data_IF_676328570040
#
_entry.id   IF_676328570040
#
_cell.length_a   1.000
_cell.length_b   1.000
_cell.length_c   1.000
_cell.angle_alpha   90.00
_cell.angle_beta   90.00
_cell.angle_gamma   90.00
#
_symmetry.space_group_name_H-M   'P 1'
#
loop_
_entity.id
_entity.type
_entity.pdbx_description
1 polymer ?
#
# COMPACT_ATOMS: atom_id res chain seq x y z
N UNK A 1 -22.50 15.30 66.47
CA UNK A 1 -20.88 16.40 66.18
C UNK A 1 -20.43 14.78 65.93
N UNK A 2 -19.66 14.78 64.88
CA UNK A 2 -18.96 13.42 64.56
C UNK A 2 -17.51 13.68 64.40
N UNK A 3 -16.58 13.39 64.97
CA UNK A 3 -15.16 13.97 64.68
C UNK A 3 -14.71 14.02 63.15
N UNK A 4 -13.78 14.83 62.86
CA UNK A 4 -13.50 15.24 61.34
C UNK A 4 -12.01 13.93 61.14
N UNK A 5 -12.36 13.60 60.35
CA UNK A 5 -11.10 11.99 59.90
C UNK A 5 -10.07 13.27 59.71
N UNK A 6 -8.61 13.48 60.22
CA UNK A 6 -7.15 13.50 59.07
C UNK A 6 -7.01 12.65 57.95
N UNK A 7 -7.11 13.16 56.66
CA UNK A 7 -6.48 12.79 55.93
C UNK A 7 -4.81 13.17 56.13
N UNK A 8 -3.98 12.39 56.02
CA UNK A 8 -2.60 12.61 55.98
C UNK A 8 -1.89 12.91 54.26
N UNK A 9 -1.23 14.02 54.13
CA UNK A 9 -1.36 14.26 52.75
C UNK A 9 -0.07 13.07 52.66
N UNK A 10 -0.09 12.65 51.66
CA UNK A 10 0.60 11.92 50.68
C UNK A 10 2.08 13.01 50.41
N UNK A 11 3.48 12.81 50.84
CA UNK A 11 4.38 13.78 51.06
C UNK A 11 4.87 13.22 50.03
N UNK A 12 4.78 13.77 48.74
CA UNK A 12 5.39 13.45 47.63
C UNK A 12 7.30 13.97 47.46
N UNK A 13 8.15 12.89 47.48
CA UNK A 13 9.23 12.82 48.20
C UNK A 13 9.90 14.00 46.46
N UNK A 14 9.91 15.04 46.44
CA UNK A 14 10.22 16.14 45.15
C UNK A 14 11.76 15.67 44.80
N UNK A 15 12.85 15.09 45.66
CA UNK A 15 14.22 14.57 45.19
C UNK A 15 13.88 13.47 43.96
N UNK A 16 13.22 12.26 44.66
CA UNK A 16 12.89 11.40 43.58
C UNK A 16 12.48 11.61 42.47
N UNK A 17 11.08 12.56 42.84
CA UNK A 17 10.74 13.16 41.19
C UNK A 17 11.66 13.75 40.25
N UNK A 18 12.43 14.62 41.11
CA UNK A 18 13.27 15.65 39.87
C UNK A 18 14.65 15.14 39.36
N UNK A 19 14.80 13.80 40.35
CA UNK A 19 16.09 13.12 39.61
C UNK A 19 15.39 12.02 38.95
N UNK A 20 13.94 11.87 38.77
CA UNK A 20 13.44 10.96 37.51
C UNK A 20 13.66 11.78 36.71
N UNK A 21 13.05 12.97 36.50
CA UNK A 21 13.16 13.58 35.13
C UNK A 21 14.53 14.17 34.63
N UNK A 22 15.35 14.58 35.59
CA UNK A 22 16.67 15.11 35.22
C UNK A 22 17.08 13.76 34.51
N UNK A 23 16.84 12.36 35.17
CA UNK A 23 17.74 10.85 34.41
C UNK A 23 17.02 10.89 33.26
N UNK A 24 15.53 11.03 32.82
CA UNK A 24 15.20 11.14 31.41
C UNK A 24 15.36 11.89 30.93
N UNK A 25 15.36 12.69 31.59
CA UNK A 25 16.09 14.22 30.13
C UNK A 25 17.35 14.16 29.67
N UNK A 26 18.12 13.10 30.30
CA UNK A 26 19.56 13.06 30.02
C UNK A 26 19.70 11.55 29.43
N UNK A 27 18.99 10.61 30.05
CA UNK A 27 18.35 9.70 28.81
C UNK A 27 18.01 10.16 27.05
N UNK A 28 17.17 11.27 27.03
CA UNK A 28 17.06 11.59 25.70
C UNK A 28 17.86 12.56 25.32
N UNK A 29 18.43 13.06 25.89
CA UNK A 29 19.33 14.04 25.14
C UNK A 29 21.27 12.82 24.75
N UNK A 30 20.83 12.28 25.86
CA UNK A 30 22.05 11.22 25.40
C UNK A 30 21.75 10.00 24.16
N UNK A 31 20.79 9.97 24.26
CA UNK A 31 20.27 9.32 23.71
C UNK A 31 20.01 9.97 21.94
N UNK A 32 19.84 10.78 21.92
CA UNK A 32 19.75 11.90 20.62
C UNK A 32 21.48 12.21 19.89
N UNK A 33 22.24 11.99 20.97
CA UNK A 33 23.99 12.48 20.45
C UNK A 33 24.72 10.97 20.40
N UNK A 34 24.21 9.99 20.51
CA UNK A 34 24.43 8.90 20.26
C UNK A 34 23.72 7.94 19.04
N UNK A 35 23.16 8.48 18.53
CA UNK A 35 21.72 7.84 17.29
C UNK A 35 22.28 8.35 16.17
N UNK A 36 23.81 7.81 15.84
CA UNK A 36 23.70 7.46 14.28
C UNK A 36 23.22 6.48 13.75
N UNK A 37 22.04 6.58 13.41
CA UNK A 37 21.76 5.36 12.92
C UNK A 37 22.74 4.60 11.60
N UNK A 38 23.19 3.93 11.87
CA UNK A 38 23.46 2.87 11.03
C UNK A 38 22.36 2.46 9.43
N UNK A 39 23.25 2.44 8.37
CA UNK A 39 22.05 2.16 7.64
C UNK A 39 21.75 0.53 8.03
N UNK A 40 20.45 -0.11 7.95
CA UNK A 40 19.76 -0.73 8.35
C UNK A 40 18.87 -1.49 7.42
N UNK A 41 19.24 -2.47 6.78
CA UNK A 41 18.32 -3.47 6.25
C UNK A 41 18.07 -4.91 6.85
N UNK A 42 16.94 -4.82 6.77
CA UNK A 42 15.93 -5.91 7.36
C UNK A 42 15.72 -6.70 6.49
N UNK A 43 16.05 -8.27 6.29
CA UNK A 43 16.40 -9.39 5.00
C UNK A 43 15.02 -9.63 4.87
N UNK A 44 14.70 -9.66 3.52
CA UNK A 44 13.49 -10.34 3.00
C UNK A 44 13.44 -11.95 3.11
N UNK A 45 12.17 -12.78 3.22
CA UNK A 45 11.74 -13.94 3.11
C UNK A 45 12.56 -14.81 2.13
N UNK A 46 12.92 -14.38 1.42
CA UNK A 46 14.05 -14.27 -0.19
C UNK A 46 15.64 -14.60 0.74
N UNK A 47 16.13 -14.22 1.69
CA UNK A 47 17.47 -14.90 2.40
C UNK A 47 17.06 -15.49 3.64
N UNK A 48 16.07 -15.22 4.60
CA UNK A 48 16.01 -15.85 6.01
C UNK A 48 15.42 -17.03 5.84
N UNK A 49 14.41 -17.36 4.97
CA UNK A 49 13.17 -18.63 5.11
C UNK A 49 13.68 -19.61 3.77
N UNK A 50 13.84 -18.70 2.15
CA UNK A 50 13.77 -20.17 1.14
C UNK A 50 14.81 -20.50 1.17
N UNK A 51 16.17 -20.76 1.45
CA UNK A 51 17.52 -21.30 1.50
C UNK A 51 16.96 -22.75 2.14
N UNK A 52 16.30 -22.32 3.36
CA UNK A 52 15.97 -23.44 4.35
C UNK A 52 15.00 -24.65 4.08
N UNK A 53 14.18 -23.86 3.15
CA UNK A 53 13.29 -24.81 2.24
C UNK A 53 13.48 -25.67 1.09
N UNK A 54 12.99 -26.98 0.64
CA UNK A 54 12.88 -27.95 -0.16
C UNK A 54 12.06 -27.51 -1.97
N UNK A 55 12.42 -27.80 -2.91
CA UNK A 55 11.97 -27.14 -3.56
C UNK A 55 10.09 -27.52 -3.57
N UNK A 56 9.63 -28.28 -2.95
CA UNK A 56 8.32 -28.65 -3.23
C UNK A 56 7.81 -28.04 -1.91
N UNK A 57 8.48 -27.57 -0.85
CA UNK A 57 7.98 -26.46 -0.11
C UNK A 57 7.98 -25.48 -0.11
N UNK A 58 8.70 -24.69 -1.31
CA UNK A 58 9.13 -23.62 -2.05
C UNK A 58 7.76 -23.38 -2.91
N UNK A 59 7.49 -24.52 -3.84
CA UNK A 59 6.61 -24.24 -4.86
C UNK A 59 4.82 -24.42 -4.04
N UNK A 60 4.78 -25.05 -2.78
CA UNK A 60 3.36 -25.14 -1.93
C UNK A 60 3.57 -23.46 -0.95
N UNK A 61 4.33 -23.01 -1.40
CA UNK A 61 4.42 -21.53 -0.37
C UNK A 61 3.17 -20.52 -0.83
N UNK A 62 2.72 -19.78 -0.02
CA UNK A 62 1.48 -18.67 -0.49
C UNK A 62 1.73 -17.62 -1.32
N UNK A 63 2.90 -17.70 -1.80
CA UNK A 63 3.77 -17.07 -2.51
C UNK A 63 5.12 -17.24 -2.63
N UNK A 64 5.13 -17.85 -4.05
CA UNK A 64 6.26 -18.73 -4.26
C UNK A 64 7.28 -18.14 -5.04
N UNK A 65 8.51 -18.10 -5.27
CA UNK A 65 9.25 -17.05 -5.74
C UNK A 65 9.23 -16.77 -7.04
N UNK A 66 8.64 -17.77 -7.83
CA UNK A 66 8.83 -18.22 -9.59
C UNK A 66 7.29 -17.66 -9.98
N UNK A 67 6.19 -17.11 -8.90
CA UNK A 67 4.87 -17.21 -9.49
C UNK A 67 4.46 -16.33 -10.42
N UNK A 68 5.42 -15.43 -10.77
CA UNK A 68 5.89 -14.45 -12.14
C UNK A 68 6.80 -14.79 -12.78
N UNK A 69 6.47 -14.56 -14.29
CA UNK A 69 7.79 -14.98 -15.09
C UNK A 69 8.77 -13.97 -14.77
N UNK A 70 9.93 -14.38 -15.34
CA UNK A 70 11.04 -13.58 -15.88
C UNK A 70 11.51 -12.72 -14.17
N UNK A 71 11.54 -13.37 -12.96
CA UNK A 71 12.04 -13.01 -11.78
C UNK A 71 13.73 -12.45 -11.71
N UNK A 72 14.02 -11.31 -11.20
CA UNK A 72 14.83 -11.20 -10.83
C UNK A 72 15.23 -10.39 -9.11
N UNK A 73 16.67 -10.94 -8.60
CA UNK A 73 16.54 -10.09 -7.85
C UNK A 73 17.77 -8.64 -7.86
N UNK A 74 17.48 -7.34 -7.54
CA UNK A 74 18.22 -6.45 -7.85
C UNK A 74 19.09 -6.17 -6.76
N UNK A 75 19.95 -5.85 -6.36
CA UNK A 75 21.55 -5.49 -5.65
C UNK A 75 21.05 -4.13 -5.49
N UNK A 76 20.61 -3.68 -4.35
CA UNK A 76 21.10 -2.02 -4.32
C UNK A 76 21.64 -1.29 -2.90
N UNK A 77 21.52 0.13 -2.64
CA UNK A 77 21.93 0.47 -1.73
C UNK A 77 20.97 0.25 -0.19
N UNK A 78 19.23 0.13 -0.29
CA UNK A 78 18.63 -0.22 0.03
C UNK A 78 18.69 -1.95 1.10
N UNK A 79 19.16 -2.57 0.02
CA UNK A 79 19.15 -3.96 -0.05
C UNK A 79 18.78 -4.86 -1.96
N UNK A 80 18.05 -5.77 -1.83
CA UNK A 80 17.77 -6.25 -2.38
C UNK A 80 16.05 -5.85 -2.67
N UNK A 81 15.76 -5.46 -4.19
CA UNK A 81 14.41 -5.62 -4.98
C UNK A 81 14.07 -6.87 -5.33
N UNK A 82 13.13 -7.43 -5.40
CA UNK A 82 12.37 -8.53 -6.48
C UNK A 82 11.79 -7.90 -7.59
N UNK A 83 11.85 -8.33 -8.49
CA UNK A 83 11.21 -7.78 -10.37
C UNK A 83 10.77 -9.08 -10.62
N UNK A 84 9.94 -8.90 -11.42
CA UNK A 84 9.55 -9.73 -12.38
C UNK A 84 9.06 -8.67 -14.15
N UNK A 85 9.75 -9.34 -15.03
CA UNK A 85 9.64 -9.19 -16.03
C UNK A 85 9.76 -9.90 -17.38
N UNK A 86 8.08 -9.37 -18.05
CA UNK A 86 7.79 -11.13 -19.05
C UNK A 86 7.24 -10.04 -20.37
N UNK A 87 6.87 -10.76 -21.35
CA UNK A 87 6.28 -10.58 -22.30
C UNK A 87 7.10 -9.96 -23.34
N UNK A 88 6.66 -9.80 -25.03
CA UNK A 88 7.52 -9.48 -26.23
C UNK A 88 8.31 -7.78 -26.11
N UNK A 89 9.63 -7.97 -26.43
CA UNK A 89 10.43 -7.22 -26.01
C UNK A 89 10.05 -5.89 -26.71
N UNK A 90 9.60 -6.18 -28.04
CA UNK A 90 8.87 -4.72 -28.75
C UNK A 90 7.68 -4.36 -28.33
N UNK A 91 6.95 -5.12 -26.84
CA UNK A 91 5.54 -4.68 -26.75
C UNK A 91 5.26 -3.29 -26.03
N UNK A 92 4.44 -2.40 -25.74
CA UNK A 92 3.87 -1.76 -25.16
C UNK A 92 4.48 -1.43 -23.66
N UNK A 93 5.71 -1.04 -22.96
CA UNK A 93 6.09 -0.85 -21.91
C UNK A 93 4.94 -0.53 -20.37
N UNK A 94 5.06 -1.91 -19.90
CA UNK A 94 3.91 -1.30 -18.59
C UNK A 94 4.34 -1.39 -17.40
N UNK A 95 4.10 -0.55 -16.51
CA UNK A 95 4.90 -0.75 -14.98
C UNK A 95 4.34 -0.97 -14.18
N UNK A 96 3.61 -1.76 -13.43
CA UNK A 96 2.42 -1.69 -12.40
C UNK A 96 3.54 -2.01 -10.94
N UNK A 97 2.55 -1.29 -10.24
CA UNK A 97 3.14 -1.03 -8.71
C UNK A 97 1.87 -1.46 -7.89
N UNK A 98 1.93 -2.31 -6.65
CA UNK A 98 1.29 -2.76 -5.93
C UNK A 98 0.60 -1.91 -4.85
N UNK A 99 -0.16 -2.47 -4.10
CA UNK A 99 -1.18 -1.69 -2.89
C UNK A 99 0.06 -1.72 -1.49
N UNK A 100 -0.30 -1.87 -0.57
CA UNK A 100 0.62 -1.81 0.99
C UNK A 100 0.54 -2.74 1.13
N UNK A 101 -0.48 -3.54 1.21
CA UNK A 101 -0.15 -4.77 1.74
C UNK A 101 0.27 -6.19 1.12
N UNK A 102 -0.14 -6.19 -0.10
CA UNK A 102 -0.13 -7.39 -0.60
C UNK A 102 1.68 -7.23 -1.56
N UNK A 103 1.83 -8.25 -1.95
CA UNK A 103 3.12 -8.80 -2.73
C UNK A 103 2.62 -7.94 -4.30
N UNK A 104 3.62 -8.07 -5.44
CA UNK A 104 3.41 -7.49 -6.97
C UNK A 104 2.51 -8.90 -7.61
N UNK A 105 2.57 -10.27 -6.92
CA UNK A 105 1.48 -10.94 -7.63
C UNK A 105 -0.21 -10.53 -7.07
N UNK A 106 -0.52 -9.59 -6.47
CA UNK A 106 -1.62 -8.97 -6.66
C UNK A 106 -2.19 -8.35 -7.89
N UNK A 107 -1.24 -7.55 -8.66
CA UNK A 107 -1.46 -7.42 -10.13
C UNK A 107 -1.02 -8.85 -11.25
N UNK A 108 -0.98 -9.62 -11.08
CA UNK A 108 -0.29 -11.01 -11.73
C UNK A 108 -1.72 -11.71 -12.96
N UNK A 109 -2.48 -11.13 -12.55
CA UNK A 109 -3.99 -11.32 -13.52
C UNK A 109 -3.58 -10.51 -14.54
N UNK A 110 -3.72 -9.09 -13.85
CA UNK A 110 -4.05 -8.02 -15.02
C UNK A 110 -2.53 -7.90 -16.00
N UNK A 111 -1.05 -8.38 -15.31
CA UNK A 111 -0.02 -8.31 -15.99
C UNK A 111 -0.02 -9.62 -17.34
N UNK A 112 -0.79 -10.97 -16.70
CA UNK A 112 -0.82 -11.96 -17.86
C UNK A 112 -1.70 -10.84 -19.04
N UNK A 113 -3.00 -10.57 -18.25
CA UNK A 113 -3.58 -10.46 -19.86
C UNK A 113 -2.79 -9.19 -20.27
N UNK A 114 -2.35 -7.89 -20.17
CA UNK A 114 -1.64 -7.19 -21.16
C UNK A 114 -0.60 -7.98 -21.66
N UNK A 115 0.45 -8.71 -21.43
CA UNK A 115 1.27 -9.82 -21.95
C UNK A 115 0.64 -10.32 -23.15
N UNK A 116 -0.69 -10.82 -22.99
CA UNK A 116 -1.78 -11.41 -24.24
C UNK A 116 -2.24 -10.80 -25.17
N UNK A 117 -1.73 -9.14 -24.99
CA UNK A 117 -2.58 -8.39 -25.52
C UNK A 117 -1.21 -7.63 -26.20
N UNK A 118 0.24 -8.08 -26.13
CA UNK A 118 1.20 -7.55 -26.94
C UNK A 118 1.53 -6.32 -25.68
N UNK A 119 1.73 -6.32 -24.78
CA UNK A 119 2.78 -5.54 -23.69
C UNK A 119 3.82 -6.28 -23.31
N UNK A 120 4.54 -5.70 -23.23
CA UNK A 120 6.13 -5.78 -22.04
C UNK A 120 5.78 -5.02 -20.29
N UNK A 121 5.41 -5.97 -19.69
CA UNK A 121 5.15 -5.77 -18.55
C UNK A 121 6.39 -5.66 -17.54
N UNK A 122 6.51 -5.08 -16.05
CA UNK A 122 7.46 -5.26 -15.40
C UNK A 122 6.31 -5.11 -14.15
N UNK A 123 6.64 -5.60 -12.93
CA UNK A 123 6.48 -5.81 -11.58
C UNK A 123 7.38 -5.82 -10.86
N UNK A 124 7.43 -5.09 -9.56
CA UNK A 124 8.11 -5.56 -8.42
C UNK A 124 7.25 -5.39 -7.48
N UNK A 125 8.02 -6.17 -6.20
CA UNK A 125 7.50 -6.00 -4.74
C UNK A 125 8.29 -4.41 -4.11
N UNK A 126 7.69 -3.89 -3.66
CA UNK A 126 7.91 -2.54 -2.92
C UNK A 126 8.63 -3.53 -2.04
N UNK A 127 9.48 -2.42 -1.09
CA UNK A 127 10.06 -2.37 0.06
C UNK A 127 9.69 -2.83 0.89
N UNK A 128 10.28 -4.00 1.44
CA UNK A 128 9.25 -4.54 2.85
C UNK A 128 8.39 -5.17 2.49
N UNK A 129 7.57 -5.48 1.28
CA UNK A 129 6.84 -6.70 0.81
C UNK A 129 7.58 -7.61 0.08
N UNK A 130 6.61 -8.75 0.02
CA UNK A 130 6.76 -9.66 -0.82
C UNK A 130 8.87 -10.06 -0.37
N UNK A 131 9.50 -10.55 -1.40
CA UNK A 131 10.93 -10.73 -1.64
C UNK A 131 11.61 -9.74 -1.86
N UNK A 132 11.23 -8.29 -1.28
CA UNK A 132 12.27 -6.97 -1.53
C UNK A 132 12.96 -7.14 -0.02
N UNK A 133 14.04 -6.43 0.70
CA UNK A 133 14.18 -5.88 1.46
C UNK A 133 13.72 -4.97 2.10
N UNK A 134 13.60 -4.55 3.54
CA UNK A 134 13.05 -3.42 3.88
C UNK A 134 14.19 -2.90 4.60
N UNK A 135 14.61 -0.63 3.85
CA UNK A 135 15.41 0.12 4.67
C UNK A 135 15.35 0.14 6.23
N UNK A 136 15.13 -0.44 6.63
CA UNK A 136 14.94 -0.48 8.55
C UNK A 136 15.05 1.21 8.76
N UNK A 137 16.12 1.74 8.74
CA UNK A 137 16.29 3.58 8.90
C UNK A 137 15.40 3.95 8.01
N UNK A 138 14.92 4.49 7.26
CA UNK A 138 14.43 5.23 6.65
C UNK A 138 12.80 5.01 5.72
N UNK A 139 12.18 6.92 6.17
CA UNK A 139 11.11 6.67 6.04
C UNK A 139 10.47 5.67 4.49
N UNK A 140 9.50 4.82 4.63
CA UNK A 140 8.89 4.93 3.39
C UNK A 140 7.99 5.62 2.87
N UNK A 141 8.44 7.11 2.61
CA UNK A 141 7.82 7.89 1.68
C UNK A 141 8.15 7.97 0.38
N UNK A 142 7.86 9.27 -0.62
CA UNK A 142 7.22 9.27 -1.97
C UNK A 142 8.92 9.18 -2.86
N UNK A 143 9.89 9.63 -1.97
CA UNK A 143 11.43 9.79 -2.19
C UNK A 143 11.80 8.53 -1.88
N UNK A 144 11.82 7.14 -1.17
CA UNK A 144 11.92 5.58 -1.16
C UNK A 144 11.38 5.07 -2.77
N UNK A 145 10.18 5.59 -2.65
CA UNK A 145 9.25 5.04 -3.77
C UNK A 145 9.91 5.80 -5.13
N UNK A 146 9.89 6.45 -5.22
CA UNK A 146 10.63 7.15 -6.58
C UNK A 146 11.94 6.39 -6.94
N UNK A 147 12.89 6.15 -5.74
CA UNK A 147 14.45 5.65 -5.99
C UNK A 147 13.72 4.38 -6.14
N UNK A 148 12.70 3.89 -5.96
CA UNK A 148 12.94 2.06 -5.83
C UNK A 148 12.49 2.11 -7.58
N UNK A 149 11.52 2.68 -8.00
CA UNK A 149 10.97 2.59 -9.13
C UNK A 149 12.28 3.34 -10.31
N UNK A 150 13.20 4.48 -9.84
CA UNK A 150 14.21 4.57 -11.14
C UNK A 150 15.05 3.04 -10.67
N UNK A 151 15.20 2.33 -9.66
CA UNK A 151 16.38 1.14 -9.52
C UNK A 151 15.97 0.07 -10.68
N UNK A 152 14.75 0.04 -10.06
CA UNK A 152 13.58 -1.15 -11.27
C UNK A 152 13.70 -1.28 -12.58
N UNK A 153 13.60 0.36 -13.04
CA UNK A 153 13.34 0.70 -14.34
C UNK A 153 14.87 0.45 -15.02
N UNK A 154 15.87 0.65 -14.10
CA UNK A 154 17.43 0.65 -14.70
C UNK A 154 18.19 -0.74 -14.70
N UNK A 155 17.04 -1.42 -13.68
CA UNK A 155 17.68 -2.87 -13.49
C UNK A 155 17.57 -3.51 -15.22
N UNK A 156 16.11 -3.08 -15.73
CA UNK A 156 16.08 -4.20 -17.30
C UNK A 156 17.18 -3.85 -18.42
N UNK A 157 17.27 -5.14 -18.74
CA UNK A 157 18.44 -5.44 -19.79
C UNK A 157 17.45 -4.51 -21.36
N UNK A 158 16.31 -4.05 -21.13
CA UNK A 158 15.26 -2.89 -22.25
C UNK A 158 15.43 -1.80 -21.82
N UNK A 159 15.79 -0.62 -22.62
CA UNK A 159 15.87 0.65 -22.00
C UNK A 159 14.25 1.20 -22.07
N UNK A 160 13.64 0.93 -20.70
CA UNK A 160 12.38 1.30 -20.32
C UNK A 160 12.42 3.43 -20.57
N UNK A 161 13.33 4.40 -20.73
CA UNK A 161 13.38 5.31 -20.58
C UNK A 161 14.16 5.79 -21.82
N UNK A 162 13.87 7.14 -22.13
CA UNK A 162 14.78 7.60 -23.36
C UNK A 162 13.72 9.40 -24.06
N UNK A 163 14.35 9.38 -25.32
CA UNK A 163 14.02 10.80 -25.58
C UNK A 163 12.84 10.28 -26.69
N UNK A 164 12.73 9.69 -27.49
CA UNK A 164 12.19 8.39 -28.21
C UNK A 164 10.36 7.89 -27.87
N UNK A 165 9.61 8.07 -28.79
CA UNK A 165 8.22 8.00 -28.37
C UNK A 165 8.17 6.18 -28.16
N UNK A 166 8.90 6.13 -28.17
CA UNK A 166 9.06 4.28 -27.46
C UNK A 166 9.84 3.99 -26.07
N UNK A 167 10.47 5.44 -25.37
CA UNK A 167 11.04 5.40 -24.42
C UNK A 167 10.10 5.85 -23.02
N UNK A 168 8.57 5.97 -23.41
CA UNK A 168 7.73 6.23 -22.49
C UNK A 168 7.17 5.08 -22.20
N UNK A 169 6.71 4.82 -20.87
CA UNK A 169 5.79 3.53 -20.54
C UNK A 169 4.61 4.09 -19.62
N UNK A 170 3.84 3.03 -19.87
CA UNK A 170 2.17 3.13 -19.20
C UNK A 170 2.60 2.70 -17.48
N UNK A 171 2.27 3.46 -16.89
CA UNK A 171 2.17 3.16 -15.67
C UNK A 171 0.86 3.19 -14.77
N UNK A 172 0.62 1.91 -13.93
CA UNK A 172 -0.48 1.16 -13.40
C UNK A 172 -0.34 1.01 -12.03
N UNK A 173 -0.60 1.74 -11.31
CA UNK A 173 -0.91 1.68 -9.60
C UNK A 173 -2.36 1.13 -8.74
N UNK A 174 -1.92 0.44 -8.15
CA UNK A 174 -2.98 0.17 -7.27
C UNK A 174 -3.04 0.48 -5.83
N UNK A 175 -4.47 0.80 -5.26
CA UNK A 175 -3.91 1.20 -3.69
C UNK A 175 -2.83 2.97 -3.20
N UNK A 176 -2.27 2.29 -2.44
CA UNK A 176 -0.94 2.74 -2.16
C UNK A 176 -0.12 3.10 -3.79
N UNK A 177 0.20 2.32 -4.46
CA UNK A 177 0.74 2.02 -5.89
C UNK A 177 -0.12 3.15 -6.98
N UNK A 178 -1.02 3.33 -6.65
CA UNK A 178 -1.61 4.74 -7.10
C UNK A 178 -1.23 5.69 -6.75
N UNK A 179 -1.36 6.05 -5.09
CA UNK A 179 -0.86 7.30 -4.81
C UNK A 179 0.61 7.63 -5.51
N UNK A 180 1.32 6.53 -5.17
CA UNK A 180 2.83 6.45 -5.79
C UNK A 180 3.03 7.11 -7.44
N UNK A 181 2.35 5.86 -7.61
CA UNK A 181 2.22 6.34 -9.72
C UNK A 181 1.86 7.75 -9.98
N UNK A 182 0.74 7.88 -9.32
CA UNK A 182 0.49 9.37 -9.97
C UNK A 182 1.28 10.47 -9.35
N UNK A 183 2.00 10.58 -7.79
CA UNK A 183 3.17 11.25 -7.31
C UNK A 183 4.38 11.24 -8.03
N UNK A 184 4.75 10.36 -9.03
CA UNK A 184 5.88 9.82 -9.52
C UNK A 184 5.73 10.26 -10.73
N UNK A 185 4.53 10.02 -11.50
CA UNK A 185 4.30 10.89 -12.29
C UNK A 185 3.90 12.25 -12.80
N UNK A 186 3.62 13.38 -11.71
CA UNK A 186 4.01 14.33 -11.11
C UNK A 186 4.87 14.97 -11.48
N UNK A 187 6.88 14.07 -11.62
CA UNK A 187 7.67 14.72 -11.35
C UNK A 187 8.29 14.18 -12.65
N UNK A 188 8.05 13.07 -13.08
CA UNK A 188 8.52 12.02 -14.43
C UNK A 188 7.65 12.54 -15.12
N UNK A 189 6.33 13.19 -15.47
CA UNK A 189 5.60 13.31 -16.71
C UNK A 189 6.02 12.85 -18.03
N UNK A 190 7.53 13.02 -18.22
CA UNK A 190 8.27 12.69 -19.68
C UNK A 190 8.25 11.29 -19.90
N UNK A 191 8.01 10.26 -19.14
CA UNK A 191 8.42 9.56 -18.93
C UNK A 191 7.27 8.43 -19.04
N UNK A 192 5.77 8.84 -18.51
CA UNK A 192 4.77 8.45 -18.53
C UNK A 192 4.29 8.66 -20.10
N UNK A 193 3.37 7.46 -20.57
CA UNK A 193 2.90 7.37 -21.54
C UNK A 193 1.58 7.48 -21.62
N UNK A 194 0.80 6.95 -20.70
CA UNK A 194 -0.67 6.70 -20.02
C UNK A 194 -0.06 6.49 -18.36
N UNK A 195 -1.40 7.05 -17.35
CA UNK A 195 -1.69 6.39 -16.60
C UNK A 195 -2.89 5.78 -15.96
N UNK A 196 -2.97 4.65 -15.41
CA UNK A 196 -3.95 4.04 -14.74
C UNK A 196 -3.94 3.62 -13.68
N UNK A 197 -5.02 3.87 -13.11
CA UNK A 197 -4.91 3.84 -11.78
C UNK A 197 -6.25 3.10 -11.05
N UNK A 198 -5.77 2.21 -10.20
CA UNK A 198 -6.47 0.96 -9.65
C UNK A 198 -6.78 1.38 -7.87
N UNK A 199 -8.00 1.78 -7.63
CA UNK A 199 -8.53 2.54 -6.05
C UNK A 199 -7.84 2.74 -5.41
N UNK A 200 -7.40 4.36 -6.50
CA UNK A 200 -5.86 4.88 -6.07
C UNK A 200 -5.96 5.63 -4.62
N UNK A 201 -4.99 5.60 -3.70
CA UNK A 201 -4.77 6.08 -2.53
C UNK A 201 -4.36 7.80 -2.98
N UNK A 202 -4.09 8.78 -2.25
CA UNK A 202 -3.25 9.72 -2.58
C UNK A 202 -4.37 10.95 -2.04
N UNK A 203 -5.37 11.40 -2.60
CA UNK A 203 -6.09 11.88 -2.36
C UNK A 203 -7.32 11.60 -1.36
N UNK A 204 -6.89 10.69 -0.61
CA UNK A 204 -8.35 10.52 0.28
C UNK A 204 -8.88 11.58 1.25
N UNK A 205 -9.68 11.31 1.54
CA UNK A 205 -10.38 12.39 2.73
C UNK A 205 -10.05 11.67 3.81
N UNK A 206 -9.68 13.31 4.87
CA UNK A 206 -9.24 12.46 6.43
C UNK A 206 -10.54 11.59 7.17
N UNK A 207 -11.92 12.03 6.50
CA UNK A 207 -12.70 11.75 7.89
C UNK A 207 -13.28 10.20 7.62
N UNK A 208 -12.65 9.68 6.75
CA UNK A 208 -12.66 8.06 6.75
C UNK A 208 -11.76 7.43 7.80
N UNK A 209 -10.98 8.04 8.41
CA UNK A 209 -9.66 7.76 10.00
C UNK A 209 -10.22 7.65 10.94
N UNK A 210 -11.28 6.28 11.05
CA UNK A 210 -11.09 6.19 12.92
C UNK A 210 -10.35 6.56 13.65
N UNK A 211 -10.26 7.29 14.95
CA UNK A 211 -9.83 7.34 16.21
C UNK A 211 -9.06 6.73 16.67
N UNK A 212 -9.29 5.24 16.40
CA UNK A 212 -7.95 4.31 16.57
C UNK A 212 -6.74 4.23 15.33
N UNK A 213 -7.24 4.26 14.52
CA UNK A 213 -5.85 4.74 13.73
C UNK A 213 -4.92 5.97 13.63
N UNK A 214 -5.42 6.47 14.74
CA UNK A 214 -4.02 7.59 15.52
C UNK A 214 -3.05 6.80 15.84
N UNK A 215 -3.40 5.64 16.31
CA UNK A 215 -2.25 4.69 16.79
C UNK A 215 -1.05 4.72 16.32
N UNK A 216 -0.91 4.56 14.67
CA UNK A 216 -0.20 3.96 13.89
C UNK A 216 0.54 5.40 13.92
N UNK A 217 0.43 6.77 13.86
CA UNK A 217 0.75 8.40 13.88
C UNK A 217 1.41 8.72 15.24
N UNK A 218 1.29 7.46 16.38
CA UNK A 218 2.09 8.09 17.69
C UNK A 218 3.15 7.28 17.98
N UNK A 219 4.18 8.09 16.61
CA UNK A 219 5.47 7.90 16.88
C UNK A 219 6.29 8.62 17.97
N UNK A 220 6.93 7.88 18.32
CA UNK A 220 7.78 8.61 19.88
C UNK A 220 6.90 8.64 21.02
N UNK A 221 5.59 8.33 21.25
CA UNK A 221 4.47 8.08 22.75
C UNK A 221 4.62 6.51 22.87
N UNK A 222 4.88 5.71 22.20
CA UNK A 222 4.77 4.43 21.63
C UNK A 222 5.73 3.84 21.93
N UNK A 223 6.64 3.00 22.79
CA UNK A 223 8.08 1.77 21.80
C UNK A 223 7.59 1.68 20.68
N UNK A 224 8.42 1.57 19.56
CA UNK A 224 8.01 1.01 18.23
C UNK A 224 7.83 -0.40 18.20
N UNK A 225 8.50 -1.23 18.70
CA UNK A 225 8.71 -2.64 18.70
C UNK A 225 7.16 -3.14 19.45
N UNK A 226 6.71 -2.50 20.57
CA UNK A 226 5.28 -2.75 21.05
C UNK A 226 4.25 -2.36 19.59
N UNK A 227 4.32 -0.93 19.42
CA UNK A 227 3.48 -0.54 18.38
C UNK A 227 3.42 -1.68 17.28
N UNK A 228 4.79 -2.09 16.31
CA UNK A 228 4.52 -2.90 15.63
C UNK A 228 3.92 -4.65 16.13
N UNK A 229 4.42 -4.98 17.15
CA UNK A 229 3.60 -6.14 17.62
C UNK A 229 1.50 -5.91 18.04
N UNK A 230 1.20 -5.04 18.25
CA UNK A 230 -0.35 -4.44 18.07
C UNK A 230 -1.15 -4.58 16.89
N UNK A 231 0.32 -3.59 15.76
CA UNK A 231 -0.44 -3.69 14.47
C UNK A 231 -0.59 -4.98 13.49
N UNK A 232 0.63 -5.81 13.99
CA UNK A 232 0.39 -7.29 13.49
C UNK A 232 -0.57 -7.80 13.81
N UNK A 233 -1.03 -8.12 15.44
CA UNK A 233 -2.01 -8.80 15.55
C UNK A 233 -3.16 -8.14 15.11
N UNK A 234 -3.82 -6.96 14.75
CA UNK A 234 -4.21 -6.68 14.33
C UNK A 234 -5.14 -6.97 13.01
N UNK A 235 -3.33 -6.99 11.98
CA UNK A 235 -3.56 -7.39 10.34
C UNK A 235 -3.54 -8.82 10.60
N UNK A 236 -3.61 -9.55 11.51
CA UNK A 236 -4.02 -10.96 11.57
C UNK A 236 -5.39 -11.28 11.91
N UNK A 237 -6.52 -9.90 12.85
CA UNK A 237 -7.33 -10.39 13.18
C UNK A 237 -8.54 -10.53 11.83
N UNK A 238 -9.19 -11.58 11.56
CA UNK A 238 -10.35 -11.60 11.10
C UNK A 238 -11.80 -11.01 11.39
N UNK A 239 -12.15 -9.56 11.01
CA UNK A 239 -13.84 -9.20 11.69
C UNK A 239 -14.85 -9.26 10.77
N UNK A 240 -15.18 -10.42 11.38
CA UNK A 240 -16.70 -10.62 11.90
C UNK A 240 -17.75 -9.55 10.53
N UNK A 241 -18.50 -10.56 9.81
CA UNK A 241 -19.84 -10.45 8.85
C UNK A 241 -20.42 -9.22 9.02
N UNK A 242 -21.29 -8.28 7.89
CA UNK A 242 -22.28 -6.84 8.25
C UNK A 242 -23.13 -7.67 8.77
N UNK A 243 -23.65 -7.11 10.03
CA UNK A 243 -24.84 -7.43 10.51
C UNK A 243 -26.60 -7.90 9.32
N UNK A 244 -26.74 -8.43 8.92
CA UNK A 244 -27.80 -8.84 8.39
C UNK A 244 -29.12 -8.07 8.66
N UNK A 245 -29.29 -6.86 8.67
CA UNK A 245 -30.61 -5.59 8.83
C UNK A 245 -32.18 -6.84 8.07
N UNK A 246 -32.29 -7.39 9.13
CA UNK A 246 -33.19 -8.18 8.99
C UNK A 246 -34.45 -6.76 9.20
N UNK A 247 -34.96 -6.68 8.56
CA UNK A 247 -36.64 -5.48 8.83
C UNK A 247 -37.12 -6.47 9.55
N UNK A 248 -37.54 -6.02 11.06
CA UNK A 248 -38.90 -6.12 11.43
C UNK A 248 -38.29 -5.28 12.76
N UNK A 249 -39.55 -4.14 13.29
CA UNK A 249 -39.63 -3.45 14.21
C UNK A 249 -40.72 -4.47 15.84
N UNK A 250 -39.68 -4.89 16.80
CA UNK A 250 -40.83 -4.64 18.04
C UNK A 250 -40.03 -4.40 19.57
N UNK A 251 -40.93 -3.55 20.65
CA UNK A 251 -40.35 -3.09 21.06
C UNK A 251 -39.94 -3.61 22.82
N UNK A 252 -39.21 -3.12 23.46
CA UNK A 252 -38.78 -2.87 24.33
C UNK A 252 -37.82 -4.09 25.02
N UNK A 253 -36.49 -3.73 25.59
CA UNK A 253 -35.79 -3.85 26.16
C UNK A 253 -34.85 -3.15 26.51
N UNK A 254 -34.57 -2.29 27.77
CA UNK A 254 -33.73 -1.95 28.55
C UNK A 254 -32.60 -2.87 29.18
N UNK A 255 -31.44 -2.71 28.58
CA UNK A 255 -30.36 -3.75 29.22
C UNK A 255 -29.20 -2.53 28.74
N UNK A 256 -28.77 -2.08 29.81
CA UNK A 256 -27.19 -1.13 29.94
C UNK A 256 -26.14 -2.66 30.14
N UNK A 257 -25.32 -2.95 29.17
CA UNK A 257 -24.36 -3.71 28.43
C UNK A 257 -23.18 -2.53 28.19
N UNK A 258 -22.88 -2.04 29.22
CA UNK A 258 -21.17 -1.79 28.80
C UNK A 258 -20.14 -2.49 28.19
N UNK A 259 -20.21 -2.13 26.90
CA UNK A 259 -18.95 -2.76 25.67
C UNK A 259 -17.73 -2.63 26.42
N UNK A 260 -16.62 -3.32 26.71
CA UNK A 260 -15.50 -3.06 27.05
C UNK A 260 -14.64 -1.69 26.29
N UNK A 261 -14.36 -0.70 26.88
CA UNK A 261 -12.75 -0.04 26.04
C UNK A 261 -12.24 -0.78 25.03
N UNK A 262 -11.92 -2.06 25.29
CA UNK A 262 -11.37 -2.88 24.53
C UNK A 262 -11.33 -3.21 23.20
N UNK A 263 -12.33 -3.72 23.40
CA UNK A 263 -13.08 -4.68 22.78
C UNK A 263 -13.88 -3.80 20.98
N UNK A 264 -14.45 -2.29 21.59
CA UNK A 264 -14.74 -1.42 20.67
C UNK A 264 -13.52 -1.10 19.28
N UNK A 265 -11.97 -1.46 20.90
CA UNK A 265 -11.04 -0.82 19.80
C UNK A 265 -10.45 -1.71 19.03
N UNK A 266 -11.01 -3.20 18.67
CA UNK A 266 -10.69 -3.92 17.60
C UNK A 266 -11.69 -3.80 16.59
N UNK A 267 -12.68 -3.46 16.59
CA UNK A 267 -13.46 -3.30 15.54
C UNK A 267 -13.04 -2.43 14.50
N UNK A 268 -12.48 -1.33 14.70
CA UNK A 268 -12.21 -0.11 13.62
C UNK A 268 -10.80 0.20 13.40
N UNK A 269 -9.92 -1.18 13.53
CA UNK A 269 -9.32 -1.50 12.08
C UNK A 269 -9.15 -2.59 11.74
N UNK A 270 -10.03 -3.05 12.13
CA UNK A 270 -10.62 -4.17 11.20
C UNK A 270 -11.40 -3.92 9.88
N UNK A 271 -11.57 -2.51 9.44
CA UNK A 271 -11.86 -2.52 7.84
C UNK A 271 -11.29 -2.55 6.94
N UNK A 272 -9.97 -2.72 6.83
CA UNK A 272 -9.02 -3.52 6.23
C UNK A 272 -10.08 -5.03 6.13
N UNK A 273 -11.13 -5.23 5.83
CA UNK A 273 -12.07 -6.09 5.64
C UNK A 273 -11.49 -7.19 5.13
N UNK A 274 -10.57 -8.37 5.55
CA UNK A 274 -10.16 -9.35 4.83
C UNK A 274 -10.94 -10.23 4.76
N UNK A 275 -11.92 -10.42 5.26
CA UNK A 275 -13.03 -11.49 4.79
C UNK A 275 -13.99 -10.64 3.46
N UNK A 276 -13.89 -9.75 3.31
CA UNK A 276 -14.53 -9.16 1.74
C UNK A 276 -13.59 -9.80 0.17
N UNK A 277 -12.40 -9.45 0.64
CA UNK A 277 -11.13 -9.53 -0.05
C UNK A 277 -10.52 -10.99 0.30
N UNK A 278 -10.90 -12.17 0.98
CA UNK A 278 -9.66 -13.11 1.33
C UNK A 278 -9.88 -14.82 0.16
N UNK A 279 -11.18 -14.85 -0.67
CA UNK A 279 -10.92 -15.53 -1.78
C UNK A 279 -9.78 -15.50 -3.26
N UNK A 280 -9.97 -14.40 -3.21
CA UNK A 280 -8.98 -14.06 -4.61
C UNK A 280 -8.24 -14.37 -5.42
N UNK A 281 -7.70 -15.37 -6.19
CA UNK A 281 -7.14 -16.45 -6.14
C UNK A 281 -6.11 -14.94 -7.17
N UNK A 282 -4.81 -14.99 -6.44
CA UNK A 282 -3.55 -14.16 -7.53
C UNK A 282 -2.67 -14.63 -8.91
N UNK A 283 -3.01 -16.03 -8.63
CA UNK A 283 -2.59 -17.02 -9.41
C UNK A 283 -3.38 -18.01 -10.54
N UNK A 284 -2.95 -17.54 -11.71
CA UNK A 284 -3.85 -18.43 -12.68
C UNK A 284 -3.61 -19.90 -12.66
N UNK A 285 -2.04 -20.09 -12.19
CA UNK A 285 -1.32 -21.62 -12.33
C UNK A 285 -1.72 -22.00 -11.14
N UNK A 286 -1.63 -21.24 -10.15
CA UNK A 286 -1.70 -22.03 -8.69
C UNK A 286 -3.13 -21.42 -7.81
N UNK A 287 -3.77 -22.38 -7.87
CA UNK A 287 -5.17 -21.83 -6.99
C UNK A 287 -5.02 -21.50 -5.23
N UNK A 288 -3.86 -22.35 -4.83
CA UNK A 288 -3.06 -21.70 -3.75
C UNK A 288 -3.29 -20.85 -3.16
N UNK A 289 -2.48 -19.79 -3.88
CA UNK A 289 -2.12 -18.09 -4.29
C UNK A 289 -3.39 -17.56 -3.81
N UNK A 290 -3.21 -16.91 -2.80
CA UNK A 290 -5.00 -16.04 -2.38
C UNK A 290 -4.02 -14.71 -2.06
N UNK A 291 -5.01 -13.67 -1.97
CA UNK A 291 -4.82 -12.39 -0.88
C UNK A 291 -4.35 -12.29 0.38
N UNK A 292 -5.57 -12.97 0.99
CA UNK A 292 -5.40 -13.32 2.05
C UNK A 292 -4.27 -14.53 2.52
N UNK A 293 -3.82 -15.41 2.03
CA UNK A 293 -3.08 -16.08 2.29
C UNK A 293 -1.36 -16.01 1.78
N UNK A 294 -1.09 -14.84 1.04
CA UNK A 294 -0.13 -14.03 0.80
C UNK A 294 0.24 -12.60 1.35
N UNK A 295 -1.09 -12.15 2.08
CA UNK A 295 -0.80 -10.98 3.45
C UNK A 295 -0.12 -11.93 4.55
N UNK A 296 -0.80 -12.46 5.21
CA UNK A 296 -0.45 -13.33 6.10
C UNK A 296 0.46 -14.25 6.00
N UNK A 297 1.28 -14.79 5.08
CA UNK A 297 2.49 -15.57 4.96
C UNK A 297 3.84 -14.35 5.23
N UNK A 298 3.27 -13.47 4.54
CA UNK A 298 4.42 -12.02 4.94
C UNK A 298 4.74 -11.54 6.33
N UNK A 299 3.18 -11.61 6.96
CA UNK A 299 3.45 -11.41 8.80
C UNK A 299 3.83 -12.18 9.36
N UNK A 300 3.84 -13.24 8.88
CA UNK A 300 4.40 -14.89 9.61
C UNK A 300 5.79 -15.08 9.64
N UNK A 301 6.72 -14.61 8.36
CA UNK A 301 7.73 -14.97 8.10
C UNK A 301 8.65 -13.68 7.72
N UNK A 302 8.17 -12.77 7.04
CA UNK A 302 9.13 -11.06 7.05
C UNK A 302 8.72 -10.34 8.20
N UNK A 303 9.80 -10.01 8.68
CA UNK A 303 10.19 -9.10 10.14
C UNK A 303 10.04 -7.72 9.45
N UNK A 304 10.69 -7.20 8.68
CA UNK A 304 10.24 -6.32 8.30
C UNK A 304 8.88 -6.14 7.49
N UNK A 305 8.00 -6.51 7.39
CA UNK A 305 6.57 -6.32 6.97
C UNK A 305 6.27 -5.47 7.51
N UNK A 306 5.75 -5.47 8.94
CA UNK A 306 4.80 -4.58 9.60
C UNK A 306 5.51 -3.16 9.76
N UNK A 307 6.70 -2.72 10.16
CA UNK A 307 7.67 -1.89 10.04
C UNK A 307 7.39 -0.89 8.53
N UNK A 308 7.69 -1.36 7.63
CA UNK A 308 7.22 -0.77 6.01
C UNK A 308 5.88 -0.53 5.77
N UNK A 309 4.79 -1.34 6.35
CA UNK A 309 3.14 -1.03 6.96
C UNK A 309 3.38 0.23 7.37
N UNK A 310 3.18 0.21 8.13
CA UNK A 310 3.45 1.43 9.31
C UNK A 310 3.95 2.48 8.59
N UNK A 311 5.39 2.31 8.18
CA UNK A 311 6.17 3.15 7.77
C UNK A 311 5.12 3.91 6.57
N UNK A 312 4.57 3.10 5.65
CA UNK A 312 3.57 3.61 4.69
C UNK A 312 3.09 4.34 4.68
N UNK A 313 2.21 3.42 5.99
CA UNK A 313 0.53 4.77 6.13
C UNK A 313 1.20 5.77 7.04
N UNK A 314 1.76 6.39 7.48
CA UNK A 314 3.10 7.36 7.82
C UNK A 314 3.30 8.63 6.82
N UNK A 315 3.90 7.77 5.81
CA UNK A 315 5.03 8.99 5.27
C UNK A 315 4.67 9.06 3.93
N UNK A 316 3.94 7.62 3.17
CA UNK A 316 3.53 7.62 1.97
C UNK A 316 2.79 8.35 1.04
N UNK A 317 2.30 8.62 -0.05
CA UNK A 317 1.73 9.27 -0.59
C UNK A 317 0.01 8.63 -0.52
N UNK A 318 -0.48 8.12 0.57
CA UNK A 318 -1.61 7.94 0.78
C UNK A 318 -2.59 9.21 0.65
N UNK A 319 -2.60 10.12 1.50
CA UNK A 319 -2.79 11.49 1.28
C UNK A 319 -2.82 12.39 1.36
N UNK A 320 -3.53 13.66 0.88
CA UNK A 320 -2.99 15.13 0.89
C UNK A 320 -2.14 15.15 -0.19
N UNK A 321 -2.19 14.40 -1.33
CA UNK A 321 -1.74 14.61 -2.76
C UNK A 321 -2.52 15.46 -3.47
N UNK A 322 -3.11 15.89 -3.25
CA UNK A 322 -4.33 16.45 -4.23
C UNK A 322 -3.21 17.99 -5.27
N UNK A 323 -2.22 18.03 -4.46
CA UNK A 323 -1.22 19.43 -5.22
C UNK A 323 -0.76 18.33 -6.47
N UNK A 324 0.35 17.12 -6.06
CA UNK A 324 0.92 16.75 -6.80
C UNK A 324 0.18 15.85 -8.31
N UNK A 325 -0.89 15.37 -7.48
CA UNK A 325 -2.30 15.10 -8.82
C UNK A 325 -2.53 16.19 -9.67
N UNK A 326 -2.85 17.48 -9.14
CA UNK A 326 -2.74 18.80 -10.12
C UNK A 326 -1.77 19.22 -10.95
N UNK A 327 -0.47 18.88 -10.27
CA UNK A 327 0.40 19.22 -11.30
C UNK A 327 0.65 18.46 -12.16
N UNK A 328 0.47 17.41 -12.40
CA UNK A 328 0.11 16.39 -12.99
C UNK A 328 -0.71 16.17 -14.46
N UNK A 329 -2.38 16.62 -13.48
CA UNK A 329 -3.17 17.13 -14.42
C UNK A 329 -3.05 18.48 -15.37
N UNK A 330 -2.49 19.14 -15.00
CA UNK A 330 -1.70 20.29 -15.72
C UNK A 330 -0.45 20.66 -16.72
N UNK A 331 0.03 19.60 -16.09
CA UNK A 331 1.07 19.17 -17.44
C UNK A 331 0.10 17.85 -18.90
N UNK A 332 -0.65 17.42 -18.15
CA UNK A 332 -1.59 16.36 -19.27
C UNK A 332 -2.38 17.28 -20.12
N UNK A 333 -2.88 18.70 -19.49
CA UNK A 333 -3.67 19.49 -20.25
C UNK A 333 -2.81 20.31 -21.22
N UNK A 334 -1.74 20.56 -20.81
CA UNK A 334 -0.81 21.09 -21.35
C UNK A 334 -0.35 20.50 -23.02
N UNK A 335 0.10 19.12 -22.46
CA UNK A 335 0.44 18.35 -23.46
C UNK A 335 -0.40 17.92 -24.68
N UNK A 336 -1.84 17.75 -24.31
CA UNK A 336 -2.92 17.76 -25.21
C UNK A 336 -3.19 19.16 -25.93
N UNK A 337 -3.34 20.20 -25.33
CA UNK A 337 -2.88 21.58 -26.05
C UNK A 337 -1.99 21.42 -27.43
N UNK A 338 -0.54 21.22 -26.71
CA UNK A 338 0.43 21.37 -27.71
C UNK A 338 0.59 20.49 -28.94
N UNK A 339 0.20 19.09 -28.20
CA UNK A 339 0.17 17.77 -29.58
C UNK A 339 -1.21 17.46 -30.21
N UNK A 340 -2.28 18.27 -29.85
CA UNK A 340 -3.76 18.36 -30.25
C UNK A 340 -4.55 16.87 -29.75
N UNK A 341 -4.02 16.54 -28.75
CA UNK A 341 -4.59 14.99 -28.71
C UNK A 341 -5.56 15.48 -27.15
N UNK A 342 -6.05 14.10 -26.49
CA UNK A 342 -7.76 14.26 -25.50
C UNK A 342 -6.77 13.07 -24.62
N UNK A 343 -5.11 13.06 -24.26
CA UNK A 343 -5.18 12.11 -23.47
C UNK A 343 -5.78 12.03 -21.90
N UNK A 344 -5.50 11.30 -21.28
CA UNK A 344 -6.31 10.81 -19.91
C UNK A 344 -5.86 9.83 -18.78
N UNK A 345 -6.43 10.63 -17.56
CA UNK A 345 -5.77 9.41 -16.91
C UNK A 345 -7.26 8.14 -16.72
N UNK A 346 -7.02 7.18 -16.59
CA UNK A 346 -7.62 6.01 -16.07
C UNK A 346 -8.24 5.66 -15.11
N UNK A 347 -9.09 5.41 -14.32
CA UNK A 347 -9.53 5.07 -13.07
C UNK A 347 -10.62 4.42 -12.85
N UNK A 348 -10.23 3.09 -12.65
CA UNK A 348 -10.88 1.93 -12.17
C UNK A 348 -10.91 2.09 -10.81
N UNK A 349 -12.52 1.18 -10.34
CA UNK A 349 -12.89 1.47 -9.16
C UNK A 349 -14.05 0.29 -9.17
N UNK A 350 -13.96 -0.18 -7.47
CA UNK A 350 -14.71 -0.64 -7.22
C UNK A 350 -16.28 -0.32 -6.11
N UNK A 351 -17.31 -0.80 -7.17
CA UNK A 351 -18.44 -0.17 -6.69
C UNK A 351 -18.71 0.01 -4.59
N UNK A 352 -18.32 -1.28 -4.22
CA UNK A 352 -18.45 -2.01 -2.99
C UNK A 352 -17.49 -1.84 -2.42
N UNK A 353 -16.16 -0.39 -2.64
CA UNK A 353 -14.70 -0.90 -1.51
C UNK A 353 -15.35 0.39 -0.64
N UNK A 354 -15.19 -0.25 0.61
CA UNK A 354 -15.21 0.40 1.84
C UNK A 354 -14.07 1.35 2.08
N UNK A 355 -12.90 0.99 1.30
CA UNK A 355 -11.38 1.90 1.64
C UNK A 355 -11.66 3.06 0.57
N UNK A 356 -12.07 2.73 -0.91
CA UNK A 356 -11.88 4.12 -1.91
C UNK A 356 -13.36 4.24 -1.80
N UNK A 357 -13.70 5.52 -1.29
CA UNK A 357 -15.32 5.95 -2.30
C UNK A 357 -15.48 6.40 -3.35
N UNK A 358 -16.03 5.74 -3.84
CA UNK A 358 -16.06 6.19 -5.76
C UNK A 358 -16.36 7.14 -5.69
N UNK A 359 -17.31 7.63 -5.16
CA UNK A 359 -18.16 9.31 -4.98
C UNK A 359 -17.04 10.45 -4.73
N UNK A 360 -16.52 10.15 -3.83
CA UNK A 360 -14.85 11.08 -3.79
C UNK A 360 -14.38 10.98 -3.99
N UNK A 361 -13.62 9.86 -4.64
CA UNK A 361 -12.62 9.73 -5.89
C UNK A 361 -13.18 10.69 -7.34
N UNK A 362 -14.04 10.03 -7.67
CA UNK A 362 -14.72 10.81 -8.95
C UNK A 362 -15.02 12.16 -8.94
N UNK A 363 -14.95 12.90 -7.53
CA UNK A 363 -15.15 14.30 -7.32
C UNK A 363 -14.05 15.17 -7.50
N UNK A 364 -13.10 14.11 -6.36
CA UNK A 364 -11.62 15.17 -6.38
C UNK A 364 -10.81 15.00 -7.16
N UNK A 365 -10.88 13.45 -7.87
CA UNK A 365 -10.24 13.27 -9.35
C UNK A 365 -9.85 14.12 -10.65
N UNK A 366 -11.26 14.55 -10.88
CA UNK A 366 -12.23 15.25 -11.55
C UNK A 366 -11.61 16.52 -11.21
N UNK A 367 -11.43 17.43 -10.63
CA UNK A 367 -11.32 18.62 -10.03
C UNK A 367 -9.54 18.43 -10.10
N UNK A 368 -8.78 17.84 -9.52
CA UNK A 368 -7.25 18.14 -9.54
C UNK A 368 -6.56 17.37 -10.89
N UNK A 369 -7.23 16.77 -12.00
CA UNK A 369 -6.78 16.33 -12.93
C UNK A 369 -7.46 17.45 -14.45
N UNK A 370 -8.51 18.59 -13.37
CA UNK A 370 -8.76 19.70 -14.59
C UNK A 370 -9.47 18.98 -15.64
N UNK A 371 -10.07 17.92 -15.76
CA UNK A 371 -11.65 17.24 -16.17
C UNK A 371 -10.65 15.45 -17.04
N UNK A 372 -9.52 16.00 -17.12
CA UNK A 372 -8.97 14.83 -18.09
C UNK A 372 -8.51 13.60 -17.51
N UNK A 373 -9.94 12.74 -17.15
CA UNK A 373 -9.79 11.49 -16.52
C UNK A 373 -11.08 10.53 -17.13
N UNK A 374 -10.78 9.61 -17.06
CA UNK A 374 -11.82 8.86 -17.54
C UNK A 374 -11.83 7.74 -16.40
N UNK A 375 -13.32 7.38 -15.83
CA UNK A 375 -13.56 6.57 -14.51
C UNK A 375 -14.68 5.14 -14.99
N UNK A 376 -14.62 4.26 -14.73
CA UNK A 376 -14.86 2.63 -14.77
C UNK A 376 -15.24 1.91 -13.18
N UNK A 377 -16.55 1.71 -13.19
CA UNK A 377 -16.70 0.92 -12.16
C UNK A 377 -17.36 -0.70 -12.06
N UNK A 378 -16.95 -1.61 -11.02
CA UNK A 378 -17.01 -2.59 -11.53
C UNK A 378 -17.84 -3.21 -10.30
N UNK A 379 -18.76 -3.86 -10.19
CA UNK A 379 -19.19 -4.27 -8.62
C UNK A 379 -17.89 -5.71 -8.40
N UNK A 380 -17.73 -4.97 -7.63
CA UNK A 380 -16.00 -5.66 -7.06
C UNK A 380 -15.74 -4.20 -5.49
N UNK A 381 -14.95 -4.70 -4.45
CA UNK A 381 -14.40 -3.95 -3.56
C UNK A 381 -13.44 -3.63 -4.07
N UNK A 382 -12.43 -3.20 -2.81
CA UNK A 382 -11.13 -2.33 -2.90
C UNK A 382 -10.05 -3.75 -3.75
N UNK A 383 -10.26 -5.12 -4.09
CA UNK A 383 -9.52 -6.32 -4.80
C UNK A 383 -10.07 -6.11 -6.25
N UNK A 384 -10.65 -4.83 -6.86
CA UNK A 384 -11.29 -4.88 -7.98
C UNK A 384 -9.86 -5.39 -9.59
N UNK A 385 -9.06 -4.94 -9.51
CA UNK A 385 -7.79 -5.36 -10.27
C UNK A 385 -7.52 -6.63 -10.15
N UNK A 386 -7.86 -7.32 -9.01
CA UNK A 386 -7.65 -8.77 -8.21
C UNK A 386 -9.35 -9.78 -9.42
N UNK A 387 -9.60 -9.71 -9.14
CA UNK A 387 -11.13 -10.06 -8.98
C UNK A 387 -11.94 -9.82 -10.18
N UNK A 388 -11.81 -8.74 -11.03
CA UNK A 388 -12.42 -8.40 -12.37
C UNK A 388 -11.17 -8.40 -13.37
N UNK A 389 -9.76 -8.87 -12.78
CA UNK A 389 -8.62 -8.50 -13.94
C UNK A 389 -9.35 -8.66 -15.51
N UNK A 390 -9.49 -9.93 -15.75
CA UNK A 390 -10.32 -9.88 -17.30
C UNK A 390 -10.69 -8.42 -17.93
N UNK A 391 -11.51 -7.89 -17.11
CA UNK A 391 -12.52 -7.44 -17.51
C UNK A 391 -11.67 -6.10 -17.63
N UNK A 392 -11.23 -5.65 -16.26
CA UNK A 392 -9.69 -4.79 -16.31
C UNK A 392 -8.73 -4.56 -17.30
N UNK A 393 -8.49 -5.69 -18.20
CA UNK A 393 -7.71 -5.55 -18.86
C UNK A 393 -8.21 -5.04 -20.28
N UNK A 394 -9.11 -5.43 -20.86
CA UNK A 394 -10.25 -5.10 -21.37
C UNK A 394 -10.83 -3.43 -21.55
N UNK A 395 -10.70 -3.26 -20.25
CA UNK A 395 -10.78 -1.61 -20.40
C UNK A 395 -9.94 -0.77 -20.56
N UNK A 396 -8.65 -0.94 -20.21
CA UNK A 396 -6.95 -1.11 -20.56
C UNK A 396 -7.06 -1.03 -22.29
N UNK A 397 -7.37 -1.56 -22.50
CA UNK A 397 -6.86 -1.87 -24.06
C UNK A 397 -7.84 -1.08 -24.84
N UNK A 398 -9.18 -1.35 -24.65
CA UNK A 398 -10.35 -0.25 -25.15
C UNK A 398 -9.87 1.36 -24.72
N UNK A 399 -9.30 1.41 -23.69
CA UNK A 399 -8.85 2.79 -23.46
C UNK A 399 -7.98 3.35 -23.82
N UNK A 400 -6.53 2.70 -24.35
CA UNK A 400 -5.42 2.86 -25.08
C UNK A 400 -6.25 3.23 -26.75
N UNK A 401 -6.70 1.98 -27.33
CA UNK A 401 -7.41 2.04 -28.36
C UNK A 401 -7.81 3.49 -29.09
N UNK A 402 -8.39 4.22 -28.27
CA UNK A 402 -9.41 5.58 -27.92
C UNK A 402 -8.33 6.40 -27.93
N UNK A 403 -7.05 6.53 -27.36
CA UNK A 403 -6.73 7.57 -26.66
C UNK A 403 -4.98 7.53 -27.40
N UNK A 404 -4.56 6.62 -27.67
CA UNK A 404 -3.33 7.00 -28.87
C UNK A 404 -2.99 6.97 -30.01
#
# INVERSE_FOLDING_TARGET
MAPASSLNPISIHWPILVTGSALFSIGVLAGGLWNKKRASTIRSPRTTLLPKLSKEEISDLPYPPDVLPGARDVDTPYGSIRVYEFGPEDGRKVLLIHGISTPAIALGGVAHGLVDNGCRVMLFDLFGRGYSDTPGDLAHDIRLFTTQILLVLASSPLSWTGHNRSAKFSLVGYSLGGGIATTFASYFPDLIDSLILFAPAGILRPYHISKTSHIIYSEGIIPEGLLERVVRRRLRSPMAQPLRTTTTPSPNEDASKTVGATEAAAAEVGKVNLESNSRAVLSKTRPHVTVEKAVLYQLDNYPGFVHAFMSSIRYGPVRYQHDRWRIFGQHLARQNQVNGTNKKVLIVLGRNDPIIIQKEVEEDANDVLGGNVEFVSFDAGHEVPVSKAEQVVRTIVDFWSRTD
#
